data_IF_095179781433
#
_entry.id   IF_095179781433
#
_cell.length_a   1.000
_cell.length_b   1.000
_cell.length_c   1.000
_cell.angle_alpha   90.00
_cell.angle_beta   90.00
_cell.angle_gamma   90.00
#
_symmetry.space_group_name_H-M   'P 1'
#
loop_
_entity.id
_entity.type
_entity.pdbx_description
1 polymer ?
#
# COMPACT_ATOMS: atom_id res chain seq x y z
N UNK A 1 30.44 22.29 -39.56
CA UNK A 1 30.52 22.46 -38.22
C UNK A 1 28.82 22.26 -37.87
N UNK A 2 28.69 23.24 -37.88
CA UNK A 2 26.70 23.37 -37.38
C UNK A 2 25.99 22.49 -37.94
N UNK A 3 26.03 21.56 -39.10
CA UNK A 3 25.54 19.88 -39.03
C UNK A 3 25.35 19.17 -38.39
N UNK A 4 26.73 18.71 -37.66
CA UNK A 4 27.53 18.05 -36.83
C UNK A 4 26.54 18.87 -35.17
N UNK A 5 26.19 20.03 -34.80
CA UNK A 5 25.74 20.25 -34.02
C UNK A 5 24.04 20.15 -33.85
N UNK A 6 23.52 20.20 -35.23
CA UNK A 6 21.94 20.33 -35.31
C UNK A 6 22.04 18.79 -34.76
N UNK A 7 22.83 17.28 -35.10
CA UNK A 7 22.58 16.17 -35.54
C UNK A 7 22.30 15.93 -33.82
N UNK A 8 23.19 16.34 -33.07
CA UNK A 8 23.99 16.05 -32.19
C UNK A 8 22.66 16.37 -30.46
N UNK A 9 22.00 17.74 -31.54
CA UNK A 9 20.69 18.19 -30.78
C UNK A 9 19.45 17.47 -30.90
N UNK A 10 19.12 16.54 -32.27
CA UNK A 10 18.83 15.79 -32.51
C UNK A 10 18.40 14.56 -31.23
N UNK A 11 19.99 13.93 -31.79
CA UNK A 11 20.17 12.96 -30.91
C UNK A 11 20.02 12.73 -29.25
N UNK A 12 20.11 14.02 -28.69
CA UNK A 12 19.28 14.28 -27.75
C UNK A 12 17.96 14.02 -27.14
N UNK A 13 17.17 14.81 -28.42
CA UNK A 13 15.87 14.84 -28.20
C UNK A 13 15.21 13.54 -28.58
N UNK A 14 15.70 12.65 -29.01
CA UNK A 14 15.39 11.62 -29.41
C UNK A 14 15.84 10.25 -28.15
N UNK A 15 16.46 11.00 -27.21
CA UNK A 15 16.66 10.15 -25.51
C UNK A 15 15.69 10.29 -25.16
N UNK A 16 15.10 11.57 -24.79
CA UNK A 16 13.86 11.75 -23.79
C UNK A 16 12.18 10.94 -24.36
N UNK A 17 12.19 10.71 -25.31
CA UNK A 17 11.24 9.71 -25.88
C UNK A 17 10.90 7.99 -25.06
N UNK A 18 12.47 7.74 -24.98
CA UNK A 18 12.51 6.36 -24.33
C UNK A 18 12.80 6.58 -23.13
N UNK A 19 12.53 7.14 -22.14
CA UNK A 19 12.21 7.40 -20.28
C UNK A 19 10.65 7.60 -20.43
N UNK A 20 9.72 7.16 -21.02
CA UNK A 20 8.40 6.41 -20.59
C UNK A 20 8.05 5.75 -19.81
N UNK A 21 7.98 5.59 -18.44
CA UNK A 21 7.47 4.81 -17.48
C UNK A 21 6.36 3.96 -18.10
N UNK A 22 6.29 2.74 -18.13
CA UNK A 22 5.00 2.18 -18.80
C UNK A 22 4.13 2.23 -17.43
N UNK A 23 3.29 3.09 -17.39
CA UNK A 23 1.96 2.57 -16.26
C UNK A 23 1.42 1.88 -16.30
N UNK A 24 1.26 0.70 -16.13
CA UNK A 24 0.73 -0.37 -15.81
C UNK A 24 -1.16 -0.21 -15.72
N UNK A 25 -1.68 0.55 -16.69
CA UNK A 25 -3.18 1.05 -16.64
C UNK A 25 -3.91 0.13 -16.17
N UNK A 26 -3.74 -1.38 -16.44
CA UNK A 26 -4.63 -2.99 -16.62
C UNK A 26 -4.41 -3.29 -14.80
N UNK A 27 -3.38 -2.57 -14.43
CA UNK A 27 -3.45 -2.54 -12.80
C UNK A 27 -4.01 -1.75 -11.61
N UNK A 28 -4.36 -0.02 -11.86
CA UNK A 28 -4.99 0.95 -11.55
C UNK A 28 -6.56 0.15 -12.09
N UNK A 29 -6.70 0.00 -13.33
CA UNK A 29 -8.55 -0.74 -13.71
C UNK A 29 -8.88 -1.43 -13.12
N UNK A 30 -7.93 -2.61 -12.57
CA UNK A 30 -8.22 -3.69 -11.61
C UNK A 30 -8.12 -3.15 -10.45
N UNK A 31 -7.65 -2.27 -9.82
CA UNK A 31 -7.91 -1.79 -8.47
C UNK A 31 -9.13 -1.50 -8.35
N UNK A 32 -9.31 -0.14 -9.28
CA UNK A 32 -11.11 0.25 -9.31
C UNK A 32 -12.07 -1.05 -9.52
N UNK A 33 -12.06 -1.62 -10.85
CA UNK A 33 -12.62 -2.79 -10.69
C UNK A 33 -12.70 -3.35 -8.69
N UNK A 34 -12.06 -3.92 -8.52
CA UNK A 34 -12.62 -4.26 -7.13
C UNK A 34 -12.90 -3.85 -6.42
N UNK A 35 -12.42 -2.34 -6.25
CA UNK A 35 -12.85 -1.17 -5.00
C UNK A 35 -14.23 -1.24 -5.11
N UNK A 36 -14.67 -0.66 -6.71
CA UNK A 36 -15.84 -0.56 -6.88
C UNK A 36 -17.01 -1.55 -7.00
N UNK A 37 -16.68 -2.45 -7.57
CA UNK A 37 -17.84 -3.64 -8.54
C UNK A 37 -17.37 -4.81 -7.36
N UNK A 38 -16.41 -5.10 -6.64
CA UNK A 38 -16.35 -6.37 -6.22
C UNK A 38 -16.08 -5.95 -4.46
N UNK A 39 -16.24 -5.09 -4.15
CA UNK A 39 -15.98 -4.05 -2.63
C UNK A 39 -16.14 -5.14 -1.72
N UNK A 40 -15.01 -5.37 -0.76
CA UNK A 40 -15.17 -5.97 0.74
C UNK A 40 -15.34 -5.15 1.67
N UNK A 41 -15.39 -3.80 1.31
CA UNK A 41 -15.45 -2.76 2.70
C UNK A 41 -16.22 -3.29 3.55
N UNK A 42 -17.56 -3.83 3.33
CA UNK A 42 -18.71 -3.95 4.75
C UNK A 42 -18.73 -4.93 5.07
N UNK A 43 -17.61 -5.89 4.51
CA UNK A 43 -17.18 -7.16 5.23
C UNK A 43 -16.19 -6.58 6.31
N UNK A 44 -15.13 -6.46 5.86
CA UNK A 44 -14.10 -5.91 6.83
C UNK A 44 -14.61 -4.91 7.94
N UNK A 45 -15.66 -3.88 7.35
CA UNK A 45 -15.77 -3.00 8.46
C UNK A 45 -16.64 -3.56 9.67
N UNK A 46 -17.46 -4.77 9.12
CA UNK A 46 -17.99 -5.47 10.25
C UNK A 46 -17.30 -6.14 11.43
N UNK A 47 -16.09 -6.96 10.86
CA UNK A 47 -15.27 -7.50 11.51
C UNK A 47 -14.63 -6.51 12.80
N UNK A 48 -14.10 -5.37 12.18
CA UNK A 48 -13.72 -4.26 12.88
C UNK A 48 -14.47 -3.65 13.39
N UNK A 49 -15.78 -3.02 13.20
CA UNK A 49 -16.97 -2.36 14.14
C UNK A 49 -17.82 -3.17 15.27
N UNK A 50 -18.26 -4.25 14.84
CA UNK A 50 -19.48 -4.88 15.49
C UNK A 50 -18.71 -6.48 16.00
N UNK A 51 -18.43 -6.87 15.23
CA UNK A 51 -17.88 -8.57 15.96
C UNK A 51 -16.45 -8.43 16.90
N UNK A 52 -15.71 -7.35 16.97
CA UNK A 52 -14.77 -7.14 17.51
C UNK A 52 -15.07 -6.09 19.08
N UNK A 53 -16.21 -5.51 18.73
CA UNK A 53 -16.85 -4.70 19.59
C UNK A 53 -15.71 -3.48 20.12
N UNK A 54 -15.94 -2.82 21.25
CA UNK A 54 -15.15 -1.16 21.72
C UNK A 54 -13.56 -1.63 21.70
N UNK A 55 -13.18 -0.38 21.14
CA UNK A 55 -11.91 -0.81 20.78
C UNK A 55 -10.99 0.41 21.62
N UNK A 56 -11.59 0.50 22.57
CA UNK A 56 -10.56 1.46 23.63
C UNK A 56 -9.12 1.04 24.05
N UNK A 57 -8.09 2.09 24.47
CA UNK A 57 -7.25 1.40 24.89
C UNK A 57 -7.07 0.59 26.39
N UNK A 58 -6.36 -0.61 26.27
CA UNK A 58 -6.40 -1.84 26.94
C UNK A 58 -7.61 -2.53 27.39
N UNK A 59 -8.97 -2.32 26.05
CA UNK A 59 -9.93 -3.30 25.84
C UNK A 59 -9.83 -4.49 25.72
N UNK A 60 -10.59 -5.56 26.35
CA UNK A 60 -10.62 -6.68 25.26
C UNK A 60 -10.82 -6.59 23.48
N UNK A 61 -11.43 -5.78 23.13
CA UNK A 61 -11.57 -5.73 22.18
C UNK A 61 -10.95 -5.11 21.18
N UNK A 62 -9.77 -4.56 21.72
CA UNK A 62 -8.78 -3.55 21.12
C UNK A 62 -7.87 -4.90 20.70
N UNK A 63 -7.66 -5.77 21.77
CA UNK A 63 -6.51 -6.90 21.78
C UNK A 63 -7.24 -7.71 21.09
N UNK A 64 -8.19 -8.18 20.38
CA UNK A 64 -9.20 -9.28 19.74
C UNK A 64 -9.35 -8.39 18.12
N UNK A 65 -9.38 -7.20 17.81
CA UNK A 65 -9.58 -6.63 16.95
C UNK A 65 -8.00 -6.32 16.15
N UNK A 66 -6.92 -6.37 16.90
CA UNK A 66 -5.54 -6.56 16.57
C UNK A 66 -4.90 -7.75 16.86
N UNK A 67 -5.37 -8.87 17.33
CA UNK A 67 -5.39 -10.52 16.55
C UNK A 67 -5.59 -10.70 15.12
N UNK A 68 -7.30 -10.20 15.21
CA UNK A 68 -7.69 -10.32 13.75
C UNK A 68 -7.00 -10.15 12.66
N UNK A 69 -6.72 -8.49 13.16
CA UNK A 69 -6.29 -7.80 11.52
C UNK A 69 -4.83 -8.77 11.10
N UNK A 70 -4.01 -9.08 12.70
CA UNK A 70 -2.60 -9.20 11.92
C UNK A 70 -2.79 -10.92 11.70
N UNK A 71 -4.14 -11.86 11.62
CA UNK A 71 -3.98 -13.15 10.81
C UNK A 71 -4.72 -12.56 9.35
N UNK A 72 -5.17 -11.45 9.03
CA UNK A 72 -5.79 -11.34 8.13
C UNK A 72 -5.02 -10.32 6.70
N UNK A 73 -3.93 -9.53 7.35
CA UNK A 73 -3.27 -8.76 6.64
C UNK A 73 -1.73 -10.25 6.14
N UNK A 74 -1.78 -10.92 7.18
CA UNK A 74 -0.68 -12.33 6.87
C UNK A 74 -1.28 -12.96 5.63
N UNK A 75 -2.67 -13.21 6.14
CA UNK A 75 -3.35 -14.41 5.23
C UNK A 75 -3.47 -13.51 3.56
N UNK A 76 -3.39 -12.39 3.85
CA UNK A 76 -3.31 -11.40 2.13
C UNK A 76 -2.14 -11.13 1.70
N UNK A 77 -0.74 -11.90 2.53
CA UNK A 77 0.64 -11.99 2.27
C UNK A 77 1.55 -10.82 2.23
N UNK A 78 0.96 -10.36 3.12
CA UNK A 78 2.15 -9.49 4.05
C UNK A 78 3.13 -9.92 4.65
N UNK A 79 4.43 -9.10 4.50
CA UNK A 79 5.00 -10.08 4.76
C UNK A 79 5.51 -9.15 6.49
N UNK A 80 5.68 -8.02 6.62
CA UNK A 80 5.85 -7.03 7.71
C UNK A 80 4.98 -6.86 8.77
N UNK A 81 4.03 -7.62 8.82
CA UNK A 81 2.61 -7.26 9.86
C UNK A 81 3.27 -7.83 11.58
N UNK A 82 3.08 -6.82 12.54
CA UNK A 82 3.61 -7.15 13.45
C UNK A 82 3.13 -6.01 14.31
N UNK A 83 2.49 -6.14 15.95
CA UNK A 83 2.19 -5.15 16.99
C UNK A 83 3.19 -4.62 17.63
N UNK A 84 3.06 -3.34 17.34
CA UNK A 84 4.18 -2.52 17.98
C UNK A 84 3.61 -2.23 19.19
N UNK A 85 4.40 -2.29 20.23
CA UNK A 85 3.72 -2.13 21.83
C UNK A 85 4.86 -0.66 21.84
N UNK A 86 4.41 0.50 22.83
CA UNK A 86 4.83 1.68 23.35
C UNK A 86 6.41 1.60 23.62
N UNK A 87 6.96 0.43 24.06
CA UNK A 87 7.87 -0.03 24.24
C UNK A 87 8.77 0.13 23.20
N UNK A 88 8.47 -0.72 22.46
CA UNK A 88 9.41 -1.03 20.88
C UNK A 88 9.14 0.44 19.97
N UNK A 89 8.02 1.44 20.32
CA UNK A 89 8.45 2.28 19.35
C UNK A 89 9.86 3.03 20.19
N UNK A 90 10.41 3.25 21.09
CA UNK A 90 11.01 3.85 21.72
C UNK A 90 12.62 2.92 21.26
N UNK A 91 12.07 1.90 20.98
CA UNK A 91 13.80 0.86 20.77
C UNK A 91 13.80 1.29 19.04
N UNK A 92 12.51 1.24 18.51
CA UNK A 92 13.02 1.31 16.66
C UNK A 92 13.14 2.83 16.19
N UNK A 93 12.38 3.59 16.89
CA UNK A 93 13.14 4.84 16.59
C UNK A 93 14.31 5.61 16.98
N UNK A 94 15.23 4.62 17.46
CA UNK A 94 16.64 4.52 18.02
C UNK A 94 17.59 3.73 16.78
N UNK A 95 16.83 3.21 15.90
CA UNK A 95 18.08 2.88 14.71
C UNK A 95 17.78 3.44 13.21
#
# INVERSE_FOLDING_TARGET
MKQYLSLLLLISFLTSIYSQEIKPTDVVDIIKKHGMDNSQVMNIANWMTDYNGPRLTGSPGLDNATKWVTNELTNWGMKNVHLLLAKELKLNSRR
#
